data_IF_063160818180
#
_entry.id   IF_063160818180
#
_cell.length_a   1.000
_cell.length_b   1.000
_cell.length_c   1.000
_cell.angle_alpha   90.00
_cell.angle_beta   90.00
_cell.angle_gamma   90.00
#
_symmetry.space_group_name_H-M   'P 1'
#
loop_
_entity.id
_entity.type
_entity.pdbx_description
1 polymer ?
#
# COMPACT_ATOMS: atom_id res chain seq x y z
N UNK A 1 3.40 9.77 31.16
CA UNK A 1 3.39 8.76 30.17
C UNK A 1 3.64 9.16 28.64
N UNK A 2 4.80 8.89 28.17
CA UNK A 2 4.68 9.29 26.84
C UNK A 2 4.08 8.08 25.90
N UNK A 3 3.79 8.25 24.77
CA UNK A 3 3.01 7.16 23.80
C UNK A 3 4.72 6.93 23.16
N UNK A 4 5.18 6.07 22.97
CA UNK A 4 6.21 5.62 22.01
C UNK A 4 5.52 5.83 20.47
N UNK A 5 4.58 5.15 20.35
CA UNK A 5 4.11 5.10 19.15
C UNK A 5 3.28 5.85 18.56
N UNK A 6 3.63 7.16 18.29
CA UNK A 6 2.67 7.78 17.41
C UNK A 6 1.89 7.86 16.17
N UNK A 7 1.43 6.58 16.17
CA UNK A 7 1.27 6.35 14.75
C UNK A 7 -0.09 6.01 14.58
N UNK A 8 -1.09 6.20 13.87
CA UNK A 8 -2.31 5.76 13.49
C UNK A 8 -2.34 4.93 12.28
N UNK A 9 -3.14 3.99 12.82
CA UNK A 9 -3.57 2.76 11.72
C UNK A 9 -4.70 2.49 11.09
N UNK A 10 -4.80 2.73 10.10
CA UNK A 10 -6.46 2.23 9.02
C UNK A 10 -6.38 0.78 8.60
N UNK A 11 -7.20 0.21 8.82
CA UNK A 11 -7.20 -0.96 8.11
C UNK A 11 -8.37 -1.31 7.00
N UNK A 12 -8.39 -1.98 6.06
CA UNK A 12 -9.92 -2.06 5.33
C UNK A 12 -9.73 -3.51 4.50
N UNK A 13 -10.72 -4.03 3.79
CA UNK A 13 -10.89 -5.09 2.92
C UNK A 13 -11.08 -4.75 2.21
N UNK A 14 -10.50 -4.70 1.14
CA UNK A 14 -11.18 -4.86 -0.73
C UNK A 14 -11.12 -6.03 -1.18
N UNK A 15 -12.41 -5.73 -1.80
CA UNK A 15 -12.60 -6.64 -3.10
C UNK A 15 -12.13 -6.24 -4.51
N UNK A 16 -11.76 -7.70 -5.07
CA UNK A 16 -10.86 -6.83 -6.76
C UNK A 16 -12.25 -6.61 -7.51
N UNK A 17 -12.83 -5.18 -7.26
CA UNK A 17 -12.86 -4.29 -8.29
C UNK A 17 -12.94 -3.07 -8.30
N UNK A 18 -12.47 -2.67 -9.41
CA UNK A 18 -12.09 -1.55 -9.59
C UNK A 18 -12.90 -0.22 -9.07
N UNK A 19 -13.46 -0.11 -8.61
CA UNK A 19 -14.78 0.74 -8.32
C UNK A 19 -13.92 1.45 -6.61
N UNK A 20 -13.80 -0.21 -6.13
CA UNK A 20 -13.32 0.13 -4.95
C UNK A 20 -11.72 0.70 -4.65
N UNK A 21 -10.89 0.36 -6.05
CA UNK A 21 -10.13 1.15 -5.77
C UNK A 21 -9.84 2.38 -5.46
N UNK A 22 -11.04 3.05 -5.48
CA UNK A 22 -10.93 4.76 -5.14
C UNK A 22 -11.15 4.92 -3.79
N UNK A 23 -11.72 3.84 -2.91
CA UNK A 23 -11.80 3.67 -1.57
C UNK A 23 -10.09 3.81 -1.16
N UNK A 24 -9.48 2.84 -1.66
CA UNK A 24 -7.83 2.97 -1.48
C UNK A 24 -7.31 4.00 -1.49
N UNK A 25 -7.63 4.95 -2.75
CA UNK A 25 -7.01 6.33 -2.47
C UNK A 25 -8.04 6.96 -1.65
N UNK A 26 -8.68 7.05 -1.44
CA UNK A 26 -9.09 7.82 -0.23
C UNK A 26 -8.52 7.74 0.79
N UNK A 27 -8.48 6.33 1.24
CA UNK A 27 -7.80 5.63 2.99
C UNK A 27 -6.20 6.68 2.40
N UNK A 28 -5.77 6.39 1.57
CA UNK A 28 -3.83 7.14 1.63
C UNK A 28 -4.29 8.74 1.41
N UNK A 29 -4.79 9.57 1.09
CA UNK A 29 -5.56 10.42 1.15
C UNK A 29 -5.57 11.38 1.95
N UNK A 30 -6.41 10.19 2.94
CA UNK A 30 -6.84 10.97 4.26
C UNK A 30 -5.55 11.52 5.22
N UNK A 31 -5.01 10.05 5.10
CA UNK A 31 -3.88 9.76 6.18
C UNK A 31 -2.43 10.71 5.77
N UNK A 32 -2.34 10.59 4.57
CA UNK A 32 -1.31 11.86 3.81
C UNK A 32 -1.00 13.32 4.23
N UNK A 33 -2.52 13.79 4.28
CA UNK A 33 -2.49 14.98 4.38
C UNK A 33 -2.76 15.26 5.62
N UNK A 34 -3.26 14.57 6.75
CA UNK A 34 -2.98 14.40 8.19
C UNK A 34 -1.80 14.82 8.29
N UNK A 35 -0.35 14.42 7.90
CA UNK A 35 0.54 13.89 8.24
C UNK A 35 2.07 15.06 7.27
N UNK A 36 0.67 15.81 6.29
CA UNK A 36 1.42 17.04 5.73
C UNK A 36 2.28 16.59 4.69
N UNK A 37 2.05 15.77 4.09
CA UNK A 37 2.89 14.99 2.79
C UNK A 37 1.93 16.21 1.52
N UNK A 38 3.28 16.43 1.00
CA UNK A 38 2.95 17.26 -0.06
C UNK A 38 1.90 16.44 -1.61
N UNK A 39 1.53 17.49 -1.96
CA UNK A 39 0.26 16.77 -2.64
C UNK A 39 0.85 15.61 -4.18
N UNK A 40 2.26 15.96 -4.68
CA UNK A 40 3.18 15.30 -5.36
C UNK A 40 3.43 13.99 -4.82
N UNK A 41 3.84 13.65 -3.19
CA UNK A 41 4.52 12.29 -2.84
C UNK A 41 2.68 11.92 -2.35
N UNK A 42 2.01 12.66 -2.41
CA UNK A 42 0.49 11.91 -2.09
C UNK A 42 -0.03 11.13 -3.36
N UNK A 43 0.13 11.56 -4.26
CA UNK A 43 -0.38 11.40 -5.46
C UNK A 43 0.65 9.71 -5.88
N UNK A 44 1.87 10.12 -5.85
CA UNK A 44 3.01 8.93 -6.09
C UNK A 44 2.24 7.98 -5.65
N UNK A 45 2.19 7.94 -3.94
CA UNK A 45 2.14 6.80 -3.40
C UNK A 45 0.20 6.21 -3.19
N UNK A 46 -0.85 6.75 -3.78
CA UNK A 46 -1.80 6.79 -4.37
C UNK A 46 -1.45 5.91 -5.46
N UNK A 47 -0.78 6.58 -6.75
CA UNK A 47 -1.05 5.47 -8.17
C UNK A 47 -0.29 4.33 -7.51
N UNK A 48 0.64 4.45 -6.83
CA UNK A 48 1.54 3.09 -6.77
C UNK A 48 1.13 1.85 -5.89
N UNK A 49 -0.24 2.79 -4.56
CA UNK A 49 -1.05 1.57 -4.53
C UNK A 49 -2.14 1.03 -5.42
N UNK A 50 -2.68 2.04 -6.29
CA UNK A 50 -3.40 1.19 -7.41
C UNK A 50 -3.08 0.65 -8.02
N UNK A 51 -1.65 0.69 -8.68
CA UNK A 51 -0.94 0.02 -9.22
C UNK A 51 -0.82 -1.33 -9.09
N UNK A 52 -0.59 -1.72 -8.03
CA UNK A 52 -0.15 -2.48 -7.22
C UNK A 52 -1.60 -3.50 -6.74
N UNK A 53 -2.53 -3.02 -6.94
CA UNK A 53 -4.20 -3.59 -6.91
C UNK A 53 -4.15 -3.89 -8.19
N UNK A 54 -3.97 -3.38 -8.85
CA UNK A 54 -4.48 -3.75 -10.71
C UNK A 54 -3.21 -4.79 -11.03
N UNK A 55 -2.28 -4.51 -10.85
CA UNK A 55 -1.22 -5.35 -11.52
C UNK A 55 -0.62 -6.52 -11.01
N UNK A 56 -0.55 -6.48 -9.27
CA UNK A 56 -0.29 -7.77 -8.77
C UNK A 56 -1.19 -8.36 -8.08
N UNK A 57 -2.69 -7.97 -8.09
CA UNK A 57 -3.39 -8.96 -7.75
C UNK A 57 -3.92 -10.11 -8.25
N UNK A 58 -3.31 -11.09 -7.60
CA UNK A 58 -3.51 -12.15 -8.14
C UNK A 58 -5.03 -12.68 -8.49
N UNK A 59 -5.00 -13.75 -9.66
CA UNK A 59 -6.07 -14.15 -10.22
C UNK A 59 -6.56 -15.23 -8.94
N UNK A 60 -7.60 -15.36 -8.51
CA UNK A 60 -8.19 -16.32 -7.43
C UNK A 60 -9.39 -17.27 -7.93
N UNK A 61 -9.90 -17.16 -8.86
CA UNK A 61 -10.44 -18.54 -9.78
C UNK A 61 -11.64 -18.69 -9.09
N UNK A 62 -12.55 -17.65 -9.06
CA UNK A 62 -13.60 -17.27 -8.37
C UNK A 62 -13.56 -17.49 -6.80
N UNK A 63 -12.61 -17.78 -6.43
CA UNK A 63 -12.61 -17.58 -4.91
C UNK A 63 -12.92 -16.32 -4.01
N UNK A 64 -13.16 -15.82 -3.03
CA UNK A 64 -12.95 -14.09 -2.82
C UNK A 64 -11.55 -13.69 -2.66
N UNK A 65 -11.81 -12.54 -3.42
CA UNK A 65 -10.30 -12.06 -4.18
C UNK A 65 -10.30 -10.74 -2.86
N UNK A 66 -9.81 -11.02 -1.76
CA UNK A 66 -10.41 -10.00 -1.46
C UNK A 66 -8.55 -9.36 -0.14
N UNK A 67 -8.41 -8.02 -0.58
CA UNK A 67 -6.86 -7.66 0.11
C UNK A 67 -7.12 -6.88 1.06
N UNK A 68 -6.34 -7.40 2.14
CA UNK A 68 -6.51 -6.40 3.57
C UNK A 68 -5.25 -5.41 3.47
N UNK A 69 -6.27 -4.01 3.89
CA UNK A 69 -5.11 -2.79 3.27
C UNK A 69 -4.80 -2.01 4.71
N UNK A 70 -3.20 -2.14 4.88
CA UNK A 70 -3.23 -1.51 6.34
C UNK A 70 -2.59 0.01 6.01
N UNK A 71 -2.87 0.91 6.57
CA UNK A 71 -2.42 1.99 6.12
C UNK A 71 -1.69 2.94 7.53
N UNK A 72 -0.44 2.99 7.43
CA UNK A 72 0.02 3.46 9.24
C UNK A 72 0.64 4.89 8.57
N UNK A 73 0.25 5.57 9.21
CA UNK A 73 0.61 7.07 9.60
C UNK A 73 1.29 7.33 10.86
N UNK A 74 2.74 7.27 10.43
CA UNK A 74 4.04 7.58 11.35
C UNK A 74 4.47 8.75 11.12
N UNK A 75 5.42 9.16 11.75
CA UNK A 75 5.44 11.02 11.96
C UNK A 75 6.46 11.55 11.01
N UNK A 76 6.96 10.63 10.17
CA UNK A 76 7.79 11.02 9.02
C UNK A 76 7.47 9.95 7.70
N UNK A 77 6.72 9.63 7.81
CA UNK A 77 6.26 8.85 6.53
C UNK A 77 4.64 8.01 6.67
N UNK A 78 3.97 7.94 5.34
CA UNK A 78 2.94 6.89 5.35
C UNK A 78 2.88 5.70 4.68
N UNK A 79 3.35 4.42 5.43
CA UNK A 79 3.37 3.25 4.93
C UNK A 79 1.87 2.50 4.47
N UNK A 80 2.01 2.21 3.55
CA UNK A 80 0.68 1.23 3.11
C UNK A 80 0.70 -0.43 2.29
N UNK A 81 0.33 -0.88 3.31
CA UNK A 81 0.67 -2.57 3.18
C UNK A 81 -0.54 -3.01 2.89
N UNK A 82 -0.30 -3.76 1.26
CA UNK A 82 -1.70 -4.73 1.06
C UNK A 82 -1.35 -5.96 0.99
N UNK A 83 -2.21 -6.94 1.86
CA UNK A 83 -1.87 -8.43 2.21
C UNK A 83 -2.83 -9.37 1.16
N UNK A 84 -2.59 -9.82 0.35
CA UNK A 84 -3.17 -10.67 -0.84
C UNK A 84 -3.06 -12.30 0.03
N UNK A 85 -3.83 -12.58 0.06
CA UNK A 85 -4.50 -14.22 0.25
C UNK A 85 -4.25 -15.13 -0.74
N UNK A 86 -3.20 -15.47 -0.90
CA UNK A 86 -2.43 -16.31 -2.36
C UNK A 86 -1.22 -15.75 -2.35
N UNK A 87 -0.58 -17.26 -2.81
CA UNK A 87 0.86 -17.05 -3.46
C UNK A 87 1.05 -15.90 -4.18
N UNK A 88 1.92 -14.98 -5.19
CA UNK A 88 2.65 -14.02 -5.69
C UNK A 88 2.13 -14.92 -7.26
N UNK A 89 1.97 -13.96 -8.49
CA UNK A 89 2.17 -14.63 -9.26
C UNK A 89 3.68 -14.51 -10.27
N UNK A 90 3.80 -15.41 -11.01
CA UNK A 90 5.52 -15.59 -11.53
C UNK A 90 5.55 -13.93 -12.23
N UNK A 91 6.45 -13.17 -12.11
CA UNK A 91 6.82 -11.67 -12.64
C UNK A 91 6.37 -10.54 -11.50
N UNK A 92 6.15 -11.21 -10.51
CA UNK A 92 6.27 -9.95 -9.01
C UNK A 92 7.25 -8.72 -8.76
N UNK A 93 8.18 -10.06 -8.58
CA UNK A 93 9.46 -9.25 -8.51
C UNK A 93 9.72 -8.04 -9.19
N UNK A 94 9.28 -8.18 -10.77
CA UNK A 94 9.77 -6.73 -11.60
C UNK A 94 8.75 -5.68 -11.51
N UNK A 95 7.34 -5.89 -10.93
CA UNK A 95 6.48 -5.02 -10.63
C UNK A 95 6.54 -4.37 -9.14
N UNK A 96 7.16 -5.11 -8.35
CA UNK A 96 8.02 -4.15 -7.47
C UNK A 96 9.02 -3.89 -7.63
N UNK A 97 9.63 -4.10 -8.39
CA UNK A 97 11.36 -2.50 -8.75
C UNK A 97 10.30 -1.83 -9.86
N UNK A 98 9.38 -1.80 -9.96
CA UNK A 98 9.08 -0.71 -10.84
C UNK A 98 8.01 0.10 -10.06
N UNK A 99 7.75 -0.58 -9.00
CA UNK A 99 6.81 0.25 -7.91
C UNK A 99 8.18 1.23 -7.25
N UNK A 100 9.46 0.08 -6.99
CA UNK A 100 10.63 1.21 -6.32
C UNK A 100 10.83 2.43 -6.95
N UNK A 101 10.59 2.28 -8.19
CA UNK A 101 10.77 3.79 -8.97
C UNK A 101 9.95 5.13 -8.66
N UNK A 102 8.75 4.31 -7.83
CA UNK A 102 7.35 5.54 -7.81
C UNK A 102 7.85 5.86 -6.61
N UNK A 103 7.63 5.05 -5.24
CA UNK A 103 7.80 5.69 -4.19
C UNK A 103 9.07 5.56 -3.55
N UNK A 104 9.57 6.11 -2.47
CA UNK A 104 10.31 5.82 -1.44
C UNK A 104 11.02 4.58 -1.15
N UNK A 105 9.82 3.27 -0.79
CA UNK A 105 10.41 2.54 -0.77
C UNK A 105 9.28 1.53 -1.14
N UNK A 106 9.63 0.15 -1.83
CA UNK A 106 8.28 -1.10 -2.20
C UNK A 106 9.08 -2.27 -1.64
N UNK A 107 8.77 -3.02 -0.67
CA UNK A 107 9.04 -4.29 -0.27
C UNK A 107 8.07 -4.95 -0.22
N UNK A 108 8.72 -6.53 -0.03
CA UNK A 108 7.61 -7.41 -0.16
C UNK A 108 8.39 -8.83 0.39
N UNK A 109 6.83 -9.30 0.81
CA UNK A 109 7.24 -10.38 1.82
C UNK A 109 6.01 -11.83 1.88
N UNK A 110 6.98 -12.60 1.64
CA UNK A 110 6.14 -13.47 1.37
C UNK A 110 5.92 -14.77 2.61
N UNK A 111 4.29 -15.27 2.58
CA UNK A 111 3.81 -16.15 3.72
C UNK A 111 3.91 -17.95 3.29
N UNK A 112 3.59 -18.79 3.25
CA UNK A 112 2.78 -19.94 3.19
C UNK A 112 1.93 -19.51 2.14
N UNK A 113 1.01 -18.95 1.90
CA UNK A 113 -0.30 -19.05 1.44
C UNK A 113 -0.75 -17.42 1.50
N UNK A 114 0.10 -16.21 1.39
CA UNK A 114 -0.26 -15.38 1.43
C UNK A 114 1.47 -14.44 0.67
N UNK A 115 1.05 -13.15 0.16
CA UNK A 115 2.39 -12.26 0.58
C UNK A 115 1.61 -10.99 0.64
N UNK A 116 2.33 -9.97 0.64
CA UNK A 116 1.88 -8.79 0.93
C UNK A 116 3.43 -7.56 0.28
N UNK A 117 3.06 -6.45 -0.04
CA UNK A 117 3.67 -5.47 -0.48
C UNK A 117 3.58 -4.34 0.50
N UNK A 118 4.51 -3.67 0.85
CA UNK A 118 4.81 -2.34 1.73
C UNK A 118 5.34 -1.66 0.69
N UNK A 119 4.55 -0.35 0.70
CA UNK A 119 5.26 1.00 -0.15
C UNK A 119 4.89 2.34 0.93
N UNK A 120 6.33 2.92 1.06
CA UNK A 120 6.54 3.86 1.91
C UNK A 120 7.07 5.20 1.12
N UNK A 121 6.56 6.54 1.76
CA UNK A 121 6.78 6.98 0.82
C UNK A 121 7.15 8.30 2.43
N UNK A 122 7.83 8.69 2.44
CA UNK A 122 8.25 10.11 3.28
C UNK A 122 7.34 11.38 3.04
N UNK A 123 7.23 11.86 4.23
CA UNK A 123 6.46 12.86 3.92
C UNK A 123 7.63 14.40 3.45
N UNK A 124 8.94 14.25 3.68
CA UNK A 124 9.51 15.47 2.58
C UNK A 124 11.23 14.50 2.20
N UNK A 125 11.29 15.10 1.68
CA UNK A 125 12.56 14.70 0.45
C UNK A 125 13.59 13.98 2.45
N UNK A 126 14.22 13.17 1.67
CA UNK A 126 15.71 12.30 2.38
C UNK A 126 16.65 13.05 1.85
N UNK A 127 17.85 13.78 2.76
CA UNK A 127 19.00 14.06 2.43
C UNK A 127 19.73 13.11 2.17
#
# INVERSE_FOLDING_TARGET
MPVENDFVRTEARLEEDPRLFKALAAIIEHAAGRVGMSDARRQALIRAAEQTCRETWPATNGREPMARIICDELGDRVEVTIQFPCAPEPGTEAKIKELQKRVDKATSEMGPRSFQITLVEFISARQ
#
